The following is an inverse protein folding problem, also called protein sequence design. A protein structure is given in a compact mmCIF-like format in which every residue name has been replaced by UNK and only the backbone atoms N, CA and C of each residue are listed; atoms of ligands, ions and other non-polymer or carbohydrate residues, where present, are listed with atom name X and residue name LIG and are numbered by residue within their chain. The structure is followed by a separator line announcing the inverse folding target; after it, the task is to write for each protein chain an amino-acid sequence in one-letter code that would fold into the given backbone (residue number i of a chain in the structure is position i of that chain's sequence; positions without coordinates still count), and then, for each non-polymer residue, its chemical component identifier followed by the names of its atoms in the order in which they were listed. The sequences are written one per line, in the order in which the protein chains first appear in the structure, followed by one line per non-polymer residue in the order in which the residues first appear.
data_IF_307734118238
#
_entry.id   IF_307734118238
#
_cell.length_a   1.000
_cell.length_b   1.000
_cell.length_c   1.000
_cell.angle_alpha   90.00
_cell.angle_beta   90.00
_cell.angle_gamma   90.00
#
_symmetry.space_group_name_H-M   'P 1'
#
loop_
_entity.id
_entity.type
_entity.pdbx_description
1 polymer ?
#
# COMPACT_ATOMS: atom_id res chain seq x y z
N UNK A 1 -15.32 -5.32 -8.52
CA UNK A 1 -13.82 -5.95 -8.83
C UNK A 1 -12.38 -5.89 -7.47
N UNK A 2 -12.51 -4.25 -7.01
CA UNK A 2 -11.56 -4.21 -6.55
C UNK A 2 -11.94 -5.13 -5.04
N UNK A 3 -12.49 -5.80 -4.39
CA UNK A 3 -12.65 -6.26 -3.56
C UNK A 3 -11.91 -7.91 -3.91
N UNK A 4 -11.99 -8.52 -5.31
CA UNK A 4 -10.87 -9.60 -5.85
C UNK A 4 -9.60 -9.20 -6.07
N UNK A 5 -9.74 -8.20 -6.26
CA UNK A 5 -8.48 -7.65 -6.55
C UNK A 5 -7.19 -7.25 -4.77
N UNK A 6 -8.10 -7.06 -4.06
CA UNK A 6 -7.82 -7.31 -2.71
C UNK A 6 -7.12 -8.35 -2.14
N UNK A 7 -7.92 -9.44 -2.38
CA UNK A 7 -7.97 -10.86 -1.86
C UNK A 7 -6.95 -11.39 -3.08
N UNK A 8 -6.90 -11.00 -4.38
CA UNK A 8 -5.55 -11.91 -5.05
C UNK A 8 -4.21 -10.76 -4.60
N UNK A 9 -4.33 -9.47 -4.35
CA UNK A 9 -2.84 -9.22 -3.75
C UNK A 9 -2.53 -9.36 -2.28
N UNK A 10 -3.41 -10.00 -1.29
CA UNK A 10 -3.53 -10.77 -0.16
C UNK A 10 -2.45 -12.04 -0.45
N UNK A 11 -3.64 -13.06 -1.45
CA UNK A 11 -3.18 -14.67 -1.53
C UNK A 11 -1.12 -13.86 -2.66
N UNK A 12 -1.39 -13.04 -3.12
CA UNK A 12 0.22 -12.85 -3.54
C UNK A 12 0.93 -12.55 -2.27
N UNK A 13 0.66 -11.98 -1.34
CA UNK A 13 1.64 -11.86 -0.16
C UNK A 13 1.75 -10.05 0.12
N UNK A 14 1.21 -9.84 -0.21
CA UNK A 14 0.99 -8.18 0.34
C UNK A 14 -0.03 -8.39 1.75
N UNK A 15 0.47 -7.43 2.87
CA UNK A 15 -0.12 -7.72 3.78
C UNK A 15 -0.96 -6.23 3.99
N UNK A 16 -2.03 -6.08 5.20
CA UNK A 16 -2.67 -5.07 5.61
C UNK A 16 -1.39 -3.58 5.58
N UNK A 17 -1.84 -2.59 5.10
CA UNK A 17 -0.90 -1.58 5.37
C UNK A 17 -1.15 -1.16 6.69
N UNK A 18 -2.25 -1.07 7.17
CA UNK A 18 -2.27 -0.63 8.82
C UNK A 18 -1.17 -1.87 9.57
N UNK A 19 -0.97 -2.73 9.06
CA UNK A 19 -0.31 -3.52 9.90
C UNK A 19 1.46 -3.37 9.80
N UNK A 20 1.63 -2.88 9.02
CA UNK A 20 3.03 -2.42 9.31
C UNK A 20 3.93 -2.24 10.48
N UNK A 21 5.01 -1.98 11.01
CA UNK A 21 5.90 -2.10 12.11
C UNK A 21 5.53 0.02 12.21
N UNK A 22 5.82 0.37 11.02
CA UNK A 22 5.79 1.68 11.33
C UNK A 22 4.46 2.86 11.27
N UNK A 23 3.46 1.95 11.09
CA UNK A 23 1.51 2.73 10.94
C UNK A 23 1.46 3.54 11.90
N UNK A 24 2.18 3.51 13.18
CA UNK A 24 1.58 4.94 14.47
C UNK A 24 2.39 6.22 13.71
N UNK A 25 2.89 6.23 13.02
CA UNK A 25 3.91 7.66 12.42
C UNK A 25 2.60 8.09 11.27
N UNK A 26 1.54 6.96 10.88
CA UNK A 26 0.95 7.51 9.59
C UNK A 26 -0.66 6.84 9.96
N UNK A 27 -1.13 6.45 11.10
CA UNK A 27 -2.51 6.40 11.59
C UNK A 27 -2.56 5.73 12.81
N UNK A 28 -3.78 6.46 13.84
CA UNK A 28 -3.96 5.76 15.44
C UNK A 28 -5.25 4.67 15.18
N UNK A 29 -5.18 3.95 15.94
CA UNK A 29 -6.67 2.47 15.96
C UNK A 29 -6.85 3.40 17.55
N UNK A 30 -8.13 3.31 17.72
CA UNK A 30 -8.96 3.77 18.25
C UNK A 30 -9.87 2.28 19.34
N UNK A 31 -8.68 1.51 19.62
CA UNK A 31 -8.97 0.05 20.24
C UNK A 31 -9.92 0.05 21.16
N UNK A 32 -10.81 1.02 21.43
CA UNK A 32 -12.35 1.22 22.07
C UNK A 32 -13.12 1.20 21.17
N UNK A 33 -12.67 1.29 19.63
CA UNK A 33 -13.97 0.63 18.68
C UNK A 33 -13.43 -0.49 17.94
N UNK A 34 -12.75 -1.11 18.41
CA UNK A 34 -12.21 -2.44 17.78
C UNK A 34 -12.49 -3.50 19.18
N UNK A 35 -13.86 -4.59 18.13
CA UNK A 35 -14.20 -5.10 18.96
C UNK A 35 -13.14 -6.28 19.34
N UNK A 36 -13.21 -7.10 21.12
CA UNK A 36 -12.80 -7.90 21.00
C UNK A 36 -11.76 -9.30 20.43
N UNK A 37 -13.01 -9.66 19.33
CA UNK A 37 -12.50 -10.68 18.56
C UNK A 37 -11.57 -10.16 17.29
N UNK A 38 -12.02 -9.41 17.19
CA UNK A 38 -11.24 -8.46 15.83
C UNK A 38 -9.64 -7.63 16.03
N UNK A 39 -9.36 -7.92 17.33
CA UNK A 39 -8.02 -7.29 17.83
C UNK A 39 -6.75 -7.49 17.27
N UNK A 40 -6.41 -8.81 16.88
CA UNK A 40 -5.49 -9.32 16.29
C UNK A 40 -5.42 -8.81 14.42
N UNK A 41 -6.71 -8.66 14.07
CA UNK A 41 -6.34 -7.98 13.04
C UNK A 41 -6.03 -6.00 12.60
N UNK A 42 -6.25 -5.50 13.72
CA UNK A 42 -5.51 -4.11 14.33
C UNK A 42 -4.14 -4.20 15.02
N UNK A 43 -3.62 -5.57 14.99
CA UNK A 43 -2.03 -5.86 15.37
C UNK A 43 -0.85 -5.45 14.36
N UNK A 44 0.11 -4.99 14.90
CA UNK A 44 1.39 -4.76 13.85
C UNK A 44 1.60 -6.05 13.66
N UNK A 45 2.70 -6.49 12.40
CA UNK A 45 3.36 -7.59 11.98
C UNK A 45 4.60 -7.10 12.22
N UNK A 46 5.40 -8.27 12.99
CA UNK A 46 7.11 -8.31 13.30
C UNK A 46 7.67 -7.85 11.20
N UNK A 47 8.87 -7.02 11.65
CA UNK A 47 9.44 -6.90 9.79
C UNK A 47 10.21 -8.44 9.69
N UNK A 48 9.85 -9.01 10.51
CA UNK A 48 10.69 -10.53 10.00
C UNK A 48 9.74 -11.09 9.26
N UNK A 49 8.78 -11.12 8.91
CA UNK A 49 7.29 -11.83 8.35
C UNK A 49 6.91 -10.21 7.52
N UNK A 50 7.16 -9.47 7.94
CA UNK A 50 6.35 -7.93 6.52
C UNK A 50 7.69 -7.19 6.43
N UNK A 51 8.14 -7.15 5.17
CA UNK A 51 8.98 -6.70 4.56
C UNK A 51 8.57 -4.73 3.69
N UNK A 52 8.74 -3.65 4.34
CA UNK A 52 8.41 -2.95 3.50
C UNK A 52 8.81 -2.74 2.06
N UNK A 53 10.27 -3.48 1.99
CA UNK A 53 10.86 -3.26 0.92
C UNK A 53 11.37 -1.78 0.56
N UNK A 54 11.49 -1.09 1.64
CA UNK A 54 11.49 0.70 1.77
C UNK A 54 10.66 1.44 0.41
N UNK A 55 9.52 1.08 0.75
CA UNK A 55 8.44 1.60 0.49
C UNK A 55 7.52 3.03 1.03
N UNK A 56 7.32 3.89 0.90
CA UNK A 56 5.85 4.69 1.76
C UNK A 56 5.05 3.88 1.88
N UNK A 57 4.28 4.44 3.17
CA UNK A 57 3.16 4.18 3.54
C UNK A 57 2.05 4.85 2.52
N UNK A 58 1.51 3.83 2.18
CA UNK A 58 0.00 4.27 0.92
C UNK A 58 -0.82 4.24 1.40
N UNK A 59 -1.54 5.80 1.79
CA UNK A 59 -3.06 5.16 2.23
C UNK A 59 -3.90 5.14 1.24
N UNK A 60 -3.73 4.69 -0.10
CA UNK A 60 -4.63 4.91 -1.27
C UNK A 60 -4.25 3.44 -1.76
N UNK A 61 -3.63 2.56 -1.24
CA UNK A 61 -3.39 1.65 -1.15
C UNK A 61 -4.63 -0.06 -0.70
N UNK A 62 -5.02 -0.59 -2.34
CA UNK A 62 -5.85 -1.29 -1.60
C UNK A 62 -6.26 -2.52 -0.62
N UNK A 63 -4.64 -2.34 -0.24
CA UNK A 63 -4.83 -3.75 1.44
C UNK A 63 -4.78 -2.38 2.74
N UNK A 64 -5.03 -1.26 2.27
CA UNK A 64 -5.37 -0.60 3.23
C UNK A 64 -6.68 -0.45 4.19
N UNK A 65 -7.61 -0.72 5.14
CA UNK A 65 -8.55 -0.48 6.08
C UNK A 65 -9.16 0.42 5.56
N UNK A 66 -10.25 0.52 5.75
CA UNK A 66 -11.40 1.80 5.95
C UNK A 66 -11.16 2.07 7.12
N UNK A 67 -11.20 3.40 7.54
CA UNK A 67 -11.76 4.16 8.34
C UNK A 67 -12.57 3.36 9.84
N UNK A 68 -13.37 3.08 9.39
CA UNK A 68 -14.92 2.01 9.97
C UNK A 68 -14.43 0.55 10.49
N UNK A 69 -13.35 0.21 9.51
CA UNK A 69 -13.16 -1.55 9.57
C UNK A 69 -12.97 -1.40 11.30
N UNK A 70 -13.37 -2.88 11.70
CA UNK A 70 -13.34 -2.70 13.11
C UNK A 70 -14.83 -3.56 13.90
N UNK A 71 -15.52 -2.61 13.25
CA UNK A 71 -16.94 -3.17 13.90
C UNK A 71 -17.14 -1.65 14.60
N UNK A 72 -17.00 -0.65 14.49
CA UNK A 72 -17.60 0.88 15.23
C UNK A 72 -19.03 0.98 15.47
N UNK A 73 -19.19 0.97 16.61
CA UNK A 73 -20.54 2.15 16.88
C UNK A 73 -20.62 2.76 15.69
N UNK A 74 -21.50 3.00 14.81
CA UNK A 74 -22.20 4.09 14.09
C UNK A 74 -21.46 5.96 13.89
N UNK A 75 -20.81 6.54 13.12
CA UNK A 75 -20.34 7.83 13.10
C UNK A 75 -18.85 7.40 14.30
N UNK A 76 -18.16 6.08 14.47
CA UNK A 76 -17.13 6.37 15.21
C UNK A 76 -15.78 5.48 14.64
N UNK A 77 -14.32 6.61 14.02
CA UNK A 77 -13.72 6.08 13.26
C UNK A 77 -12.68 4.76 14.39
N UNK A 78 -12.54 3.81 13.83
CA UNK A 78 -11.39 2.68 14.28
C UNK A 78 -9.91 3.21 13.84
N UNK A 79 -9.80 3.42 12.81
CA UNK A 79 -8.42 3.55 12.45
C UNK A 79 -8.97 5.05 11.80
N UNK A 80 -8.02 5.98 12.25
CA UNK A 80 -7.97 7.63 11.97
C UNK A 80 -6.67 7.60 11.44
N UNK A 81 -6.44 8.33 10.36
CA UNK A 81 -5.08 9.25 9.53
C UNK A 81 -4.38 9.88 10.50
N UNK A 82 -3.10 10.25 10.46
CA UNK A 82 -2.75 11.59 11.35
C UNK A 82 -2.74 12.89 10.41
N UNK A 83 -2.58 12.58 9.29
CA UNK A 83 -3.09 13.85 8.29
C UNK A 83 -4.69 13.34 7.70
N UNK A 84 -5.78 14.19 8.07
CA UNK A 84 -7.09 14.23 8.31
C UNK A 84 -7.54 13.80 6.55
N UNK A 85 -6.76 15.05 5.66
CA UNK A 85 -6.94 14.61 3.84
C UNK A 85 -6.57 13.40 3.62
N UNK A 86 -5.49 12.65 4.27
CA UNK A 86 -5.92 11.02 3.87
C UNK A 86 -7.11 10.42 4.26
N UNK A 87 -7.90 10.71 5.20
CA UNK A 87 -8.99 9.87 5.91
C UNK A 87 -10.00 9.40 4.31
N UNK A 88 -9.90 10.13 3.90
CA UNK A 88 -10.71 9.53 2.54
C UNK A 88 -10.89 8.87 1.41
N UNK A 89 -8.89 8.51 1.53
CA UNK A 89 -7.85 7.68 0.53
C UNK A 89 -8.14 6.47 1.44
N UNK A 90 -7.84 6.12 2.45
CA UNK A 90 -8.07 4.83 2.73
C UNK A 90 -9.32 4.09 2.74
N UNK A 91 -9.25 2.61 2.58
CA UNK A 91 -10.09 1.72 2.24
C UNK A 91 -10.63 1.89 1.07
N UNK A 92 -10.30 2.12 -0.04
CA UNK A 92 -10.39 2.33 -1.19
C UNK A 92 -10.70 0.82 -1.80
N UNK A 93 -11.55 0.55 -2.65
CA UNK A 93 -11.77 -0.66 -3.62
C UNK A 93 -11.89 -0.78 -4.87
N UNK A 94 -10.79 0.03 -5.05
CA UNK A 94 -11.07 0.36 -6.61
C UNK A 94 -9.99 -0.31 -7.73
N UNK A 95 -8.62 -0.42 -7.20
CA UNK A 95 -7.47 -1.29 -7.54
C UNK A 95 -6.41 -1.16 -6.87
N UNK A 96 -5.09 -1.64 -7.50
CA UNK A 96 -4.00 -1.67 -6.62
C UNK A 96 -3.30 -0.30 -7.03
N UNK A 97 -3.07 0.20 -6.11
CA UNK A 97 -2.53 1.43 -6.42
C UNK A 97 -1.17 1.28 -6.42
N UNK A 98 -0.05 2.46 -6.87
CA UNK A 98 1.53 2.15 -7.74
C UNK A 98 2.37 1.74 -6.65
N UNK A 99 2.08 1.67 -5.35
CA UNK A 99 3.15 1.33 -4.36
C UNK A 99 2.40 -0.16 -4.23
N UNK A 100 1.48 -0.66 -4.62
CA UNK A 100 0.78 -2.35 -4.27
C UNK A 100 1.49 -3.04 -5.56
N UNK A 101 1.60 -2.34 -6.72
CA UNK A 101 1.86 -2.81 -8.12
C UNK A 101 3.28 -2.54 -8.04
N UNK A 102 4.29 -1.49 -7.25
CA UNK A 102 5.73 -1.46 -6.95
C UNK A 102 6.29 -2.29 -6.06
N UNK A 103 5.43 -2.74 -5.19
CA UNK A 103 5.72 -4.00 -4.19
C UNK A 103 5.59 -5.58 -4.66
N UNK A 104 4.82 -5.63 -5.64
CA UNK A 104 4.41 -7.22 -6.15
C UNK A 104 5.94 -7.00 -7.55
N UNK A 105 6.06 -5.90 -7.95
CA UNK A 105 7.20 -6.33 -9.03
C UNK A 105 8.05 -6.45 -8.49
N UNK A 106 8.35 -5.64 -6.90
CA UNK A 106 10.24 -5.98 -6.06
C UNK A 106 9.84 -7.83 -5.92
N UNK A 107 9.03 -7.77 -5.31
CA UNK A 107 8.67 -9.33 -4.88
C UNK A 107 8.75 -10.24 -6.00
N UNK A 108 8.37 -9.95 -7.14
CA UNK A 108 8.77 -11.10 -8.37
C UNK A 108 8.98 -10.90 -9.34
N UNK A 109 9.91 -9.63 -10.06
CA UNK A 109 9.86 -9.36 -10.74
C UNK A 109 11.69 -8.21 -10.52
N UNK A 110 12.25 -8.23 -9.49
CA UNK A 110 13.61 -7.86 -9.41
C UNK A 110 14.64 -7.49 -10.24
N UNK A 111 14.19 -9.36 -10.86
CA UNK A 111 16.10 -9.66 -11.51
C UNK A 111 15.62 -9.49 -13.15
N UNK A 112 14.09 -9.02 -13.59
CA UNK A 112 13.91 -9.17 -14.55
C UNK A 112 14.88 -7.98 -15.53
N UNK A 113 15.02 -7.05 -14.99
CA UNK A 113 15.66 -6.06 -15.29
C UNK A 113 17.65 -5.73 -15.21
N UNK A 114 17.97 -7.44 -14.53
CA UNK A 114 19.35 -7.11 -13.76
C UNK A 114 20.31 -6.42 -15.19
N UNK A 115 21.02 -5.52 -14.65
CA UNK A 115 21.97 -4.92 -15.21
C UNK A 115 21.24 -3.46 -16.34
N UNK A 116 19.91 -3.33 -16.31
CA UNK A 116 19.39 -2.43 -17.04
C UNK A 116 18.78 -1.24 -15.78
N UNK A 117 19.46 -0.19 -15.06
CA UNK A 117 18.47 0.33 -14.40
C UNK A 117 18.74 1.78 -15.22
N UNK A 118 17.35 1.88 -15.70
CA UNK A 118 16.78 3.74 -16.29
C UNK A 118 16.91 4.31 -15.39
N UNK A 119 17.50 5.80 -15.25
CA UNK A 119 17.58 6.83 -14.31
C UNK A 119 16.25 7.31 -14.24
N UNK A 120 15.03 6.43 -13.36
CA UNK A 120 13.38 6.85 -13.34
C UNK A 120 13.49 7.81 -12.10
N UNK A 121 13.00 9.12 -12.96
CA UNK A 121 12.26 10.47 -12.31
C UNK A 121 10.79 9.76 -11.41
N UNK A 122 10.76 11.19 -10.53
CA UNK A 122 10.07 11.10 -9.80
C UNK A 122 9.20 9.92 -8.96
N UNK A 123 10.09 9.25 -8.62
CA UNK A 123 9.41 8.02 -7.80
C UNK A 123 9.45 6.65 -8.59
N UNK A 124 9.27 6.90 -10.31
CA UNK A 124 9.45 5.19 -11.18
C UNK A 124 10.54 4.12 -10.62
N UNK A 125 10.33 3.32 -11.05
CA UNK A 125 10.72 2.60 -11.21
C UNK A 125 10.77 1.85 -12.49
N UNK A 126 12.08 0.71 -13.10
CA UNK A 126 11.95 0.13 -14.39
C UNK A 126 10.69 -0.96 -14.51
N UNK A 127 10.41 -0.90 -16.05
CA UNK A 127 9.33 -1.44 -15.96
C UNK A 127 10.09 -3.12 -16.15
N UNK A 128 9.03 -4.14 -15.46
CA UNK A 128 9.58 -5.36 -16.00
C UNK A 128 9.13 -5.91 -17.22
N UNK A 129 8.33 -5.33 -17.63
CA UNK A 129 7.76 -5.28 -19.24
C UNK A 129 9.06 -4.71 -20.31
N UNK A 130 9.64 -3.86 -20.09
CA UNK A 130 10.42 -3.01 -20.91
C UNK A 130 11.17 -2.29 -20.04
N UNK A 131 12.61 -2.80 -19.67
CA UNK A 131 13.61 -2.20 -19.26
C UNK A 131 14.22 -1.05 -19.31
N UNK A 132 13.63 -0.91 -20.68
CA UNK A 132 14.08 0.83 -21.12
C UNK A 132 13.28 2.01 -20.58
N UNK A 133 12.52 1.65 -20.08
CA UNK A 133 11.29 2.64 -20.00
C UNK A 133 10.63 1.94 -18.11
N UNK A 134 10.45 3.43 -17.28
CA UNK A 134 10.07 3.61 -16.17
C UNK A 134 8.53 3.51 -15.90
N UNK A 135 7.90 2.38 -15.39
CA UNK A 135 6.28 2.84 -14.01
C UNK A 135 6.40 3.61 -13.42
N UNK A 136 5.94 4.36 -14.06
CA UNK A 136 5.51 6.28 -13.13
C UNK A 136 4.33 6.27 -12.75
N UNK A 137 3.95 6.73 -11.35
CA UNK A 137 3.51 7.22 -10.29
C UNK A 137 2.36 8.00 -11.16
N UNK A 138 1.07 7.60 -10.79
CA UNK A 138 -0.10 8.68 -11.60
C UNK A 138 0.19 10.19 -11.65
N UNK A 139 0.16 10.87 -12.63
CA UNK A 139 0.56 12.72 -12.69
C UNK A 139 2.31 12.28 -13.16
N UNK A 140 2.19 11.52 -13.56
CA UNK A 140 4.06 11.96 -14.53
C UNK A 140 3.90 10.55 -15.31
N UNK A 141 4.70 11.53 -16.31
CA UNK A 141 4.83 10.40 -18.04
C UNK A 141 6.02 10.42 -18.59
N UNK A 142 6.06 10.31 -19.70
CA UNK A 142 7.72 9.53 -20.72
C UNK A 142 8.22 8.84 -19.74
N UNK A 143 9.58 8.17 -20.89
CA UNK A 143 10.42 7.43 -21.24
C UNK A 143 10.48 7.56 -19.35
N UNK A 144 11.28 7.63 -19.09
CA UNK A 144 11.85 8.04 -17.57
C UNK A 144 10.99 8.47 -16.03
N UNK A 145 9.79 8.89 -16.94
CA UNK A 145 8.77 9.76 -15.72
C UNK A 145 9.33 11.00 -15.34
N UNK A 146 9.88 11.81 -16.24
CA UNK A 146 10.67 13.11 -16.57
C UNK A 146 9.20 14.07 -16.78
N UNK A 147 8.24 13.89 -17.23
CA UNK A 147 7.45 14.78 -17.83
C UNK A 147 5.90 14.81 -16.54
N UNK A 148 5.04 16.13 -16.26
CA UNK A 148 3.93 15.87 -16.20
C UNK A 148 2.66 16.09 -16.70
#
# INVERSE_FOLDING_TARGET
LGETVHVVAQSLGLWHVHQRGDRDDYVTINQQHVKEDEQASFSTISDEYLDTQGLPYDYASVMHFSGFDGKSPANAYTLQTADRKNQKTIGQRTGLSFSDIRALNLGYCANVCDGYNPDCENGGYADPNDCNKCKCKDGFAGDLCEDL
#
